data_IF_067119228459
#
_entry.id   IF_067119228459
#
_cell.length_a   1.000
_cell.length_b   1.000
_cell.length_c   1.000
_cell.angle_alpha   90.00
_cell.angle_beta   90.00
_cell.angle_gamma   90.00
#
_symmetry.space_group_name_H-M   'P 1'
#
loop_
_entity.id
_entity.type
_entity.pdbx_description
1 polymer ?
#
# COMPACT_ATOMS: atom_id res chain seq x y z
N UNK A 1 8.91 -10.89 -4.65
CA UNK A 1 8.56 -11.27 -3.33
C UNK A 1 7.78 -12.70 -3.48
N UNK A 2 7.32 -13.27 -2.60
CA UNK A 2 6.71 -14.80 -2.31
C UNK A 2 5.69 -15.44 -3.39
N UNK A 3 5.06 -14.40 -4.00
CA UNK A 3 4.23 -14.47 -5.18
C UNK A 3 5.00 -14.60 -6.30
N UNK A 4 6.53 -14.51 -6.65
CA UNK A 4 7.72 -14.51 -7.76
C UNK A 4 8.20 -16.11 -7.75
N UNK A 5 7.88 -16.70 -6.02
CA UNK A 5 8.69 -18.23 -6.26
C UNK A 5 8.54 -19.03 -7.17
N UNK A 6 7.88 -19.78 -7.81
CA UNK A 6 7.71 -20.06 -8.92
C UNK A 6 8.75 -19.88 -10.19
N UNK A 7 8.81 -18.43 -10.80
CA UNK A 7 9.29 -18.03 -11.73
C UNK A 7 10.89 -17.84 -11.76
N UNK A 8 11.41 -17.64 -10.27
CA UNK A 8 12.46 -17.28 -9.78
C UNK A 8 12.94 -18.87 -9.31
N UNK A 9 12.16 -19.83 -8.96
CA UNK A 9 12.77 -21.20 -8.94
C UNK A 9 13.12 -21.89 -10.16
N UNK A 10 12.96 -21.11 -11.37
CA UNK A 10 13.15 -21.83 -12.99
C UNK A 10 14.03 -20.80 -13.65
N UNK A 11 14.57 -19.51 -12.71
CA UNK A 11 15.63 -18.60 -13.41
C UNK A 11 15.19 -17.43 -14.19
N UNK A 12 13.84 -17.49 -13.74
CA UNK A 12 13.24 -16.23 -14.54
C UNK A 12 13.08 -14.69 -13.57
N UNK A 13 13.35 -13.63 -13.81
CA UNK A 13 13.75 -12.77 -12.77
C UNK A 13 13.06 -11.19 -13.53
N UNK A 14 12.43 -10.38 -12.76
CA UNK A 14 12.08 -9.35 -13.25
C UNK A 14 13.16 -8.34 -13.80
N UNK A 15 12.71 -7.78 -14.49
CA UNK A 15 14.51 -6.83 -14.86
C UNK A 15 13.88 -5.43 -14.05
N UNK A 16 14.93 -4.45 -14.38
CA UNK A 16 14.78 -3.48 -13.78
C UNK A 16 13.82 -2.51 -14.35
N UNK A 17 12.98 -2.04 -13.83
CA UNK A 17 11.64 -0.98 -13.79
C UNK A 17 11.14 0.03 -13.72
N UNK A 18 10.50 0.61 -13.79
CA UNK A 18 10.00 1.82 -13.01
C UNK A 18 9.03 1.50 -12.26
N UNK A 19 9.15 1.54 -10.70
CA UNK A 19 7.41 1.31 -10.35
C UNK A 19 7.25 2.23 -9.16
N UNK A 20 5.74 3.08 -9.31
CA UNK A 20 5.36 4.12 -8.99
C UNK A 20 5.25 3.57 -7.08
N UNK A 21 4.91 2.26 -6.56
CA UNK A 21 4.98 1.77 -4.84
C UNK A 21 6.13 2.56 -4.65
N UNK A 22 7.74 2.86 -5.48
CA UNK A 22 8.55 3.40 -4.49
C UNK A 22 8.74 4.53 -3.83
N UNK A 23 7.34 5.41 -4.41
CA UNK A 23 6.91 6.96 -3.73
C UNK A 23 6.61 6.28 -2.30
N UNK A 24 5.19 5.20 -1.96
CA UNK A 24 5.03 4.91 -0.70
C UNK A 24 6.21 4.12 -0.54
N UNK A 25 6.71 3.67 -0.92
CA UNK A 25 7.71 2.57 -0.06
C UNK A 25 9.01 3.68 0.79
N UNK A 26 9.15 4.56 -0.14
CA UNK A 26 10.71 5.68 0.44
C UNK A 26 9.58 6.01 1.68
N UNK A 27 8.56 7.25 1.50
CA UNK A 27 8.41 7.69 2.21
C UNK A 27 7.81 6.93 3.74
N UNK A 28 7.41 5.40 3.71
CA UNK A 28 7.03 4.84 4.57
C UNK A 28 8.79 4.49 5.40
N UNK A 29 9.66 4.34 4.46
CA UNK A 29 11.06 3.72 5.22
C UNK A 29 11.45 5.29 5.93
N UNK A 30 11.94 6.29 5.19
CA UNK A 30 11.85 7.41 5.84
C UNK A 30 10.89 8.09 7.29
N UNK A 31 9.78 7.58 7.59
CA UNK A 31 9.31 7.97 8.43
C UNK A 31 9.00 6.66 9.90
N UNK A 32 9.54 5.62 8.98
CA UNK A 32 9.25 4.10 10.23
C UNK A 32 10.21 3.25 9.69
N UNK A 33 11.39 3.17 9.89
CA UNK A 33 12.71 1.91 9.57
C UNK A 33 13.62 2.21 10.66
N UNK A 34 13.99 0.67 10.19
CA UNK A 34 15.35 0.58 11.58
C UNK A 34 16.74 0.22 10.55
N UNK A 35 17.74 0.95 10.13
CA UNK A 35 18.62 0.72 9.34
C UNK A 35 19.47 -0.93 9.69
N UNK A 36 19.60 -1.66 8.94
CA UNK A 36 20.43 -2.64 9.50
C UNK A 36 22.02 -2.84 9.37
N UNK A 37 21.97 -2.06 7.62
CA UNK A 37 23.38 -1.89 7.37
C UNK A 37 23.27 -0.48 6.73
N UNK A 38 24.26 0.41 7.37
CA UNK A 38 24.29 2.10 6.61
C UNK A 38 23.75 2.99 7.75
N UNK A 39 23.30 4.45 7.14
CA UNK A 39 22.76 5.14 7.82
C UNK A 39 21.47 4.80 8.04
N UNK A 40 20.66 5.64 8.43
CA UNK A 40 19.00 5.88 8.47
C UNK A 40 18.16 6.47 7.28
N UNK A 41 17.44 5.45 6.77
CA UNK A 41 16.73 5.65 5.71
C UNK A 41 16.16 7.28 5.35
N UNK A 42 15.83 7.97 6.53
CA UNK A 42 16.03 9.97 6.49
C UNK A 42 16.83 10.50 6.29
N UNK A 43 18.39 10.23 6.13
CA UNK A 43 20.12 10.19 5.85
C UNK A 43 20.03 10.30 4.58
N UNK A 44 19.84 9.29 4.02
CA UNK A 44 20.02 8.67 2.66
C UNK A 44 19.32 9.08 1.71
N UNK A 45 17.91 8.72 2.11
CA UNK A 45 16.90 9.64 0.69
C UNK A 45 16.44 10.72 1.01
N UNK A 46 16.38 11.76 0.50
CA UNK A 46 15.46 12.47 -0.04
C UNK A 46 14.12 12.49 -0.11
N UNK A 47 12.98 13.32 0.72
CA UNK A 47 11.67 13.20 0.98
C UNK A 47 11.16 13.31 -0.49
N UNK A 48 10.61 12.53 -0.69
CA UNK A 48 9.29 12.11 -1.56
C UNK A 48 8.51 13.32 -1.99
N UNK A 49 8.28 13.91 -3.12
CA UNK A 49 7.80 15.30 -3.47
C UNK A 49 6.13 14.31 -3.10
N UNK A 50 4.99 15.37 -2.36
CA UNK A 50 3.71 15.02 -2.02
C UNK A 50 3.28 14.78 -3.18
N UNK A 51 3.46 15.23 -4.40
CA UNK A 51 2.76 14.90 -5.56
C UNK A 51 2.77 13.32 -6.21
N UNK A 52 4.01 13.52 -6.16
CA UNK A 52 4.80 11.83 -6.61
C UNK A 52 4.05 10.67 -5.32
N UNK A 53 3.94 11.24 -3.99
CA UNK A 53 2.69 10.22 -3.15
C UNK A 53 1.68 9.78 -3.74
N UNK A 54 0.66 10.96 -3.98
CA UNK A 54 -0.69 11.05 -4.31
C UNK A 54 -0.86 10.81 -5.57
N UNK A 55 0.40 10.56 -6.82
CA UNK A 55 0.28 10.19 -8.08
C UNK A 55 0.29 8.62 -7.69
N UNK A 56 0.96 7.82 -6.77
CA UNK A 56 1.42 6.55 -6.39
C UNK A 56 -0.12 6.02 -6.14
N UNK A 57 -0.83 6.85 -5.29
CA UNK A 57 -1.95 6.39 -4.41
C UNK A 57 -2.69 6.24 -5.46
N UNK A 58 -2.78 7.37 -6.86
CA UNK A 58 -4.02 7.47 -7.31
C UNK A 58 -3.78 6.04 -8.38
N UNK A 59 -2.38 5.88 -8.78
CA UNK A 59 -2.04 4.60 -9.76
C UNK A 59 -2.59 3.37 -9.35
N UNK A 60 -2.73 3.21 -7.70
CA UNK A 60 -2.44 1.95 -7.04
C UNK A 60 -3.65 1.59 -7.29
N UNK A 61 -5.05 2.94 -7.06
CA UNK A 61 -6.22 2.84 -7.33
C UNK A 61 -6.99 1.95 -8.61
N UNK A 62 -6.06 2.30 -10.03
CA UNK A 62 -6.51 1.48 -11.00
C UNK A 62 -6.08 0.10 -11.25
N UNK A 63 -5.55 -0.37 -10.37
CA UNK A 63 -4.97 -1.86 -10.43
C UNK A 63 -6.67 -2.66 -10.33
N UNK A 64 -7.75 -2.22 -9.66
CA UNK A 64 -8.77 -2.83 -9.34
C UNK A 64 -10.06 -2.49 -10.25
N UNK A 65 -10.15 -2.76 -11.24
CA UNK A 65 -11.46 -2.19 -12.31
C UNK A 65 -12.60 -3.17 -12.78
N UNK A 66 -12.05 -4.69 -12.17
CA UNK A 66 -13.02 -5.94 -12.02
C UNK A 66 -12.84 -7.21 -11.60
N UNK A 67 -14.04 -7.37 -11.00
CA UNK A 67 -14.16 -9.23 -10.47
C UNK A 67 -12.56 -9.42 -10.17
N UNK A 68 -11.77 -9.99 -11.38
CA UNK A 68 -10.56 -10.69 -11.75
C UNK A 68 -9.71 -10.16 -11.02
N UNK A 69 -9.06 -8.97 -11.32
CA UNK A 69 -8.32 -7.92 -10.41
C UNK A 69 -7.82 -8.19 -8.59
N UNK A 70 -9.25 -8.74 -7.77
CA UNK A 70 -9.54 -8.71 -6.90
C UNK A 70 -9.32 -10.24 -5.83
N UNK A 71 -9.76 -11.57 -7.08
CA UNK A 71 -10.33 -12.18 -6.62
C UNK A 71 -9.09 -13.22 -6.10
N UNK A 72 -9.61 -13.67 -5.20
CA UNK A 72 -8.42 -14.44 -3.55
C UNK A 72 -7.52 -13.33 -3.24
N UNK A 73 -7.52 -11.96 -2.99
CA UNK A 73 -6.92 -11.12 -2.54
C UNK A 73 -7.87 -9.62 -1.87
N UNK A 74 -9.37 -10.28 -1.70
CA UNK A 74 -10.25 -9.25 -1.50
C UNK A 74 -10.01 -8.71 -0.28
N UNK A 75 -9.58 -9.44 0.73
CA UNK A 75 -9.24 -8.80 2.18
C UNK A 75 -8.05 -8.14 2.10
N UNK A 76 -7.00 -7.78 1.31
CA UNK A 76 -6.01 -7.06 1.08
C UNK A 76 -6.05 -5.69 0.14
N UNK A 77 -7.23 -5.65 -0.73
CA UNK A 77 -8.04 -4.66 -1.59
C UNK A 77 -8.48 -4.11 -1.16
N UNK A 78 -9.36 -4.46 0.46
CA UNK A 78 -10.10 -3.95 1.04
C UNK A 78 -9.41 -2.87 2.16
N UNK A 79 -8.69 -3.51 2.40
CA UNK A 79 -7.59 -2.89 3.44
C UNK A 79 -6.52 -1.94 2.80
N UNK A 80 -6.05 -2.30 1.74
CA UNK A 80 -5.30 -1.52 0.69
C UNK A 80 -6.15 -0.06 0.31
N UNK A 81 -6.83 -0.15 -0.08
CA UNK A 81 -8.78 1.21 -0.06
C UNK A 81 -8.83 1.55 1.19
N UNK A 82 -8.27 1.32 2.28
CA UNK A 82 -8.78 2.08 3.44
C UNK A 82 -7.55 2.91 3.51
N UNK A 83 -6.46 2.28 3.51
CA UNK A 83 -5.09 3.19 3.38
C UNK A 83 -4.78 4.07 2.62
N UNK A 84 -5.47 3.65 1.49
CA UNK A 84 -5.82 4.84 0.58
C UNK A 84 -6.06 6.26 0.37
N UNK A 85 -7.44 5.43 1.02
CA UNK A 85 -8.24 7.04 1.14
C UNK A 85 -7.59 7.82 2.76
N UNK A 86 -7.30 7.08 3.16
CA UNK A 86 -6.42 7.55 5.21
C UNK A 86 -5.54 8.69 4.35
N UNK A 87 -4.36 7.67 3.75
CA UNK A 87 -3.61 8.69 3.00
C UNK A 87 -3.54 9.73 2.35
N UNK A 88 -4.71 10.23 1.59
CA UNK A 88 -5.29 11.04 0.48
C UNK A 88 -5.73 11.93 1.39
N UNK A 89 -6.40 11.54 2.31
CA UNK A 89 -6.64 12.78 3.75
C UNK A 89 -6.24 13.60 4.40
N UNK A 90 -4.85 12.54 4.86
CA UNK A 90 -3.95 13.31 6.14
C UNK A 90 -3.23 13.70 5.79
N UNK A 91 -2.20 13.16 4.49
CA UNK A 91 -1.04 13.12 3.98
C UNK A 91 -0.19 12.21 4.54
N UNK A 92 -0.67 11.34 5.18
CA UNK A 92 0.15 10.44 6.41
C UNK A 92 -0.21 8.71 6.26
N UNK A 93 0.48 7.76 6.17
CA UNK A 93 0.86 6.53 5.88
C UNK A 93 0.43 5.99 7.32
N UNK A 94 -0.68 5.07 6.89
CA UNK A 94 -1.14 4.47 8.29
C UNK A 94 -0.79 3.32 8.35
N UNK A 95 -0.54 2.13 9.34
CA UNK A 95 -0.80 0.94 9.50
C UNK A 95 -2.20 0.53 8.92
N UNK A 96 -2.91 -0.89 8.39
CA UNK A 96 -4.05 -1.39 7.98
C UNK A 96 -5.41 -1.10 8.80
N UNK A 97 -5.09 -1.58 10.25
CA UNK A 97 -5.90 -1.29 10.99
C UNK A 97 -5.93 -0.22 11.55
N UNK A 98 -5.39 0.76 11.79
CA UNK A 98 -5.50 2.27 11.92
C UNK A 98 -6.23 2.82 10.50
N UNK A 99 -6.24 2.73 9.69
CA UNK A 99 -6.65 3.26 8.43
C UNK A 99 -7.95 2.58 8.50
N UNK A 100 -8.19 1.13 8.60
CA UNK A 100 -9.63 0.67 8.75
C UNK A 100 -10.67 1.04 9.67
N UNK A 101 -10.17 1.28 10.91
CA UNK A 101 -10.92 1.70 12.07
C UNK A 101 -11.04 3.66 11.59
N UNK A 102 -10.19 4.54 11.14
CA UNK A 102 -10.59 5.63 10.36
C UNK A 102 -11.64 5.76 9.41
N UNK A 103 -11.62 4.49 8.77
CA UNK A 103 -12.44 4.63 7.60
C UNK A 103 -13.89 3.85 7.50
N UNK A 104 -13.92 3.17 8.65
CA UNK A 104 -15.35 2.60 9.38
C UNK A 104 -16.61 3.58 9.60
N UNK A 105 -15.58 4.61 10.07
CA UNK A 105 -16.74 5.45 10.99
C UNK A 105 -17.05 6.25 10.03
N UNK A 106 -16.45 6.11 9.00
CA UNK A 106 -16.84 7.69 8.15
C UNK A 106 -17.59 7.03 6.35
N UNK A 107 -17.58 5.46 6.31
CA UNK A 107 -18.25 5.01 4.83
C UNK A 107 -20.05 4.79 6.06
N UNK A 108 -20.30 4.51 4.45
CA UNK A 108 -21.83 4.28 4.55
C UNK A 108 -22.03 3.16 5.49
N UNK A 109 -23.36 2.96 6.23
CA UNK A 109 -23.44 1.85 6.87
C UNK A 109 -24.03 0.27 5.86
N UNK A 110 -23.80 0.44 4.25
CA UNK A 110 -24.01 -0.42 4.24
C UNK A 110 -22.34 -0.89 3.57
N UNK A 111 -21.62 -0.11 3.85
CA UNK A 111 -20.13 -1.28 3.32
C UNK A 111 -19.39 -1.18 4.49
N UNK A 112 -19.99 -0.52 5.48
CA UNK A 112 -19.46 -1.20 6.75
C UNK A 112 -18.82 -2.59 7.17
N UNK A 113 -19.98 -3.50 6.92
CA UNK A 113 -19.42 -4.55 7.08
C UNK A 113 -18.48 -5.86 6.47
N UNK A 114 -18.17 -5.06 5.33
CA UNK A 114 -17.06 -5.25 4.26
C UNK A 114 -15.98 -4.92 4.97
N UNK A 115 -15.57 -3.90 5.19
CA UNK A 115 -14.68 -3.51 5.54
C UNK A 115 -13.81 -3.98 7.19
N UNK A 116 -15.41 -4.23 8.02
CA UNK A 116 -15.27 -4.86 9.12
C UNK A 116 -14.83 -6.66 9.37
N UNK A 117 -15.72 -7.23 8.50
CA UNK A 117 -15.15 -8.50 8.28
C UNK A 117 -13.39 -8.57 7.48
N UNK A 118 -12.87 -7.93 6.68
CA UNK A 118 -12.13 -7.59 6.26
C UNK A 118 -10.37 -7.44 7.37
N UNK A 119 -10.94 -6.73 8.43
CA UNK A 119 -9.87 -6.18 9.64
C UNK A 119 -9.63 -7.25 10.52
N UNK A 120 -10.67 -8.64 10.22
CA UNK A 120 -11.05 -9.64 11.29
C UNK A 120 -10.14 -10.92 10.81
N UNK A 121 -9.96 -10.97 9.57
CA UNK A 121 -9.35 -12.18 9.11
C UNK A 121 -7.93 -11.60 9.31
#
# INVERSE_FOLDING_TARGET
GEWQRNDILVGIFEPAMIDIDLAILLTKAREHSVALVGPAAEEFFDPVPEQDLFEALRETLKLWNSQPDWAGDERNVVLTLSRIWYSAITGKIAPKDVAADWAIKRLPAQYQPVLLEAKQA
#
